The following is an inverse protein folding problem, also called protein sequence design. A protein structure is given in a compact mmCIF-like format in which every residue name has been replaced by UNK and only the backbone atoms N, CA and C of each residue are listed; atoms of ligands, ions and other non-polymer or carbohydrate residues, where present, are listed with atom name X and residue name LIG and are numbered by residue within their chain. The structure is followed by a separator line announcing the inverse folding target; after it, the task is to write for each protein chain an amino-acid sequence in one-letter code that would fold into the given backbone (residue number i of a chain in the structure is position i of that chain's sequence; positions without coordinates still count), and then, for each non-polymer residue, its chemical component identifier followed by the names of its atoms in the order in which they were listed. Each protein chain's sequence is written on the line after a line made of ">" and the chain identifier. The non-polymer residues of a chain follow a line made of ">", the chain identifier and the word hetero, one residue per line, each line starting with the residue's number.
data_IF_589092781734
#
_entry.id   IF_589092781734
#
_cell.length_a   1.000
_cell.length_b   1.000
_cell.length_c   1.000
_cell.angle_alpha   90.00
_cell.angle_beta   90.00
_cell.angle_gamma   90.00
#
_symmetry.space_group_name_H-M   'P 1'
#
loop_
_entity.id
_entity.type
_entity.pdbx_description
1 polymer ?
#
# COMPACT_ATOMS: atom_id res chain seq x y z
N UNK A 1 16.88 71.14 -17.46
CA UNK A 1 16.41 71.50 -16.05
C UNK A 1 16.44 69.53 -16.13
N UNK A 2 17.66 69.09 -15.30
CA UNK A 2 17.51 67.79 -15.18
C UNK A 2 16.72 67.47 -13.76
N UNK A 3 15.83 66.88 -13.67
CA UNK A 3 16.43 65.59 -12.16
C UNK A 3 15.75 64.04 -13.38
N UNK A 4 16.89 63.21 -13.48
CA UNK A 4 17.18 61.75 -13.31
C UNK A 4 16.57 61.11 -11.67
N UNK A 5 14.86 60.24 -12.01
CA UNK A 5 14.94 59.61 -11.10
C UNK A 5 14.75 57.80 -11.54
N UNK A 6 15.86 57.14 -11.40
CA UNK A 6 16.05 55.84 -10.90
C UNK A 6 15.01 55.54 -10.03
N UNK A 7 14.04 54.00 -11.05
CA UNK A 7 13.51 53.13 -9.73
C UNK A 7 14.05 52.00 -10.22
N UNK A 8 14.64 51.51 -8.59
CA UNK A 8 15.04 50.36 -8.61
C UNK A 8 13.68 48.92 -8.18
N UNK A 9 14.42 48.01 -9.05
CA UNK A 9 13.58 46.75 -9.20
C UNK A 9 13.82 46.02 -7.89
N UNK A 10 12.41 45.35 -7.75
CA UNK A 10 12.06 44.66 -6.90
C UNK A 10 11.35 42.99 -7.71
N UNK A 11 13.19 42.80 -7.94
CA UNK A 11 13.27 41.26 -7.87
C UNK A 11 11.80 40.23 -7.03
N UNK A 12 11.14 39.98 -7.94
CA UNK A 12 9.87 39.15 -7.55
C UNK A 12 10.90 37.57 -8.08
N UNK A 13 11.39 36.93 -6.92
CA UNK A 13 11.75 35.73 -6.26
C UNK A 13 10.70 35.21 -6.48
N UNK A 14 9.60 35.10 -7.61
CA UNK A 14 8.97 33.67 -7.74
C UNK A 14 9.45 32.67 -7.29
N UNK A 15 9.90 32.11 -6.40
CA UNK A 15 10.05 31.01 -5.25
C UNK A 15 9.58 29.96 -6.41
N UNK A 16 9.48 29.66 -7.32
CA UNK A 16 8.45 28.13 -8.51
C UNK A 16 9.37 26.74 -7.10
N UNK A 17 8.44 27.14 -6.05
CA UNK A 17 8.46 25.37 -5.68
C UNK A 17 7.42 24.79 -6.46
N UNK A 18 8.13 24.48 -7.25
CA UNK A 18 7.11 23.08 -7.71
C UNK A 18 7.21 22.07 -7.18
N UNK A 19 6.32 22.02 -6.28
CA UNK A 19 5.34 21.30 -5.54
C UNK A 19 5.14 20.68 -6.51
N UNK A 20 5.59 19.11 -7.60
CA UNK A 20 4.72 18.22 -8.42
C UNK A 20 3.48 17.96 -7.72
N UNK A 21 2.62 19.01 -8.40
CA UNK A 21 1.56 18.55 -8.09
C UNK A 21 1.12 17.49 -8.75
N UNK A 22 1.52 16.00 -7.98
CA UNK A 22 1.19 14.75 -8.41
C UNK A 22 -0.33 15.06 -8.88
N UNK A 23 -0.45 15.20 -9.99
CA UNK A 23 -1.74 14.99 -10.50
C UNK A 23 -2.72 13.86 -10.14
N UNK A 24 -4.01 14.28 -9.57
CA UNK A 24 -4.53 12.72 -8.91
C UNK A 24 -5.08 12.37 -10.40
N UNK A 25 -4.43 11.30 -10.30
CA UNK A 25 -4.23 10.56 -11.49
C UNK A 25 -5.53 9.29 -10.77
N UNK A 26 -6.43 8.71 -11.70
CA UNK A 26 -7.17 7.61 -10.92
C UNK A 26 -6.10 6.20 -10.73
N UNK A 27 -5.63 6.45 -9.86
CA UNK A 27 -4.60 5.29 -9.90
C UNK A 27 -5.31 4.48 -9.11
N UNK A 28 -5.10 3.07 -9.45
CA UNK A 28 -5.89 1.99 -8.79
C UNK A 28 -4.84 0.98 -7.92
N UNK A 29 -4.67 1.26 -6.91
CA UNK A 29 -3.53 0.73 -6.04
C UNK A 29 -4.13 -0.69 -5.29
N UNK A 30 -3.31 -1.24 -4.65
CA UNK A 30 -3.31 -2.72 -4.45
C UNK A 30 -3.06 -3.16 -2.98
N UNK A 31 -3.64 -3.22 -2.25
CA UNK A 31 -2.93 -4.30 -1.00
C UNK A 31 -3.45 -5.11 -1.05
N UNK A 32 -2.08 -5.94 -0.49
CA UNK A 32 -1.59 -7.61 -0.67
C UNK A 32 -1.71 -8.09 0.54
N UNK A 33 -2.51 -8.80 1.15
CA UNK A 33 -1.99 -9.92 2.89
C UNK A 33 -1.59 -11.38 2.02
N UNK A 34 -0.51 -12.02 2.49
CA UNK A 34 -0.28 -12.98 2.25
C UNK A 34 -0.07 -13.69 3.89
N UNK A 35 -0.10 -14.95 3.44
CA UNK A 35 0.52 -16.37 4.10
C UNK A 35 1.70 -17.25 3.34
N UNK A 36 2.73 -17.38 3.68
CA UNK A 36 3.45 -18.58 2.95
C UNK A 36 4.40 -19.15 3.69
N UNK A 37 4.23 -20.98 3.72
CA UNK A 37 5.00 -21.50 4.25
C UNK A 37 5.42 -22.45 3.00
N UNK A 38 7.10 -22.45 3.42
CA UNK A 38 8.19 -23.36 2.62
C UNK A 38 8.20 -24.24 3.11
N UNK A 39 8.41 -25.55 3.04
CA UNK A 39 9.15 -27.22 3.21
C UNK A 39 9.97 -27.37 2.55
N UNK A 40 10.75 -28.28 3.52
CA UNK A 40 12.21 -28.72 2.71
C UNK A 40 11.35 -30.06 2.06
N UNK A 41 11.18 -30.77 0.94
CA UNK A 41 10.62 -31.66 0.61
C UNK A 41 11.77 -32.71 0.27
N UNK A 42 12.98 -32.32 0.77
CA UNK A 42 14.11 -33.99 1.04
C UNK A 42 14.26 -34.51 2.20
N UNK A 43 14.54 -33.82 3.43
CA UNK A 43 15.09 -34.19 4.59
C UNK A 43 13.29 -34.13 5.46
N UNK A 44 12.39 -33.56 5.09
CA UNK A 44 11.37 -33.12 6.24
C UNK A 44 11.47 -32.34 7.20
N UNK A 45 10.46 -31.50 7.54
CA UNK A 45 10.38 -30.76 8.85
C UNK A 45 11.20 -29.27 9.29
N UNK A 46 11.80 -28.88 8.17
CA UNK A 46 12.48 -26.96 7.64
C UNK A 46 11.19 -26.69 7.66
N UNK A 47 10.24 -26.46 8.23
CA UNK A 47 9.44 -25.27 7.29
C UNK A 47 9.82 -23.56 8.34
N UNK A 48 9.72 -23.11 6.85
CA UNK A 48 9.44 -21.57 6.87
C UNK A 48 8.08 -21.39 6.99
N UNK A 49 7.61 -20.03 8.22
CA UNK A 49 6.52 -19.30 7.99
C UNK A 49 6.22 -18.36 7.74
N UNK A 50 5.58 -17.32 6.82
CA UNK A 50 6.32 -16.12 6.69
C UNK A 50 4.66 -15.65 6.58
N UNK A 51 4.27 -14.09 6.58
CA UNK A 51 3.03 -13.60 6.37
C UNK A 51 3.74 -11.48 5.76
N UNK A 52 2.64 -11.22 5.00
CA UNK A 52 2.78 -9.92 5.12
C UNK A 52 1.89 -9.28 5.05
N UNK A 53 1.46 -7.79 4.88
CA UNK A 53 0.48 -6.73 3.86
C UNK A 53 1.81 -6.14 3.39
N UNK A 54 1.51 -5.74 2.13
CA UNK A 54 2.32 -5.39 0.95
C UNK A 54 1.33 -4.30 0.36
N UNK A 55 1.44 -2.80 -0.22
CA UNK A 55 1.01 -1.91 -0.77
C UNK A 55 1.53 -1.65 -2.25
N UNK A 56 0.50 -1.82 -3.19
CA UNK A 56 1.50 -1.28 -4.34
C UNK A 56 0.48 0.16 -4.61
N UNK A 57 1.46 1.35 -5.04
CA UNK A 57 0.42 2.52 -5.04
C UNK A 57 -0.10 2.77 -6.68
N UNK A 58 0.13 1.45 -7.34
CA UNK A 58 -0.28 1.75 -9.21
C UNK A 58 1.10 2.98 -9.56
N UNK A 59 1.73 3.33 -9.22
CA UNK A 59 2.70 4.13 -9.95
C UNK A 59 4.03 3.39 -9.46
N UNK A 60 4.46 1.87 -9.48
CA UNK A 60 5.38 1.50 -9.45
C UNK A 60 6.10 1.12 -7.60
N UNK A 61 5.96 2.15 -6.81
CA UNK A 61 6.34 2.14 -5.61
C UNK A 61 5.42 1.29 -5.07
N UNK A 62 6.18 0.68 -4.17
CA UNK A 62 5.84 -0.37 -3.20
C UNK A 62 6.12 -0.76 -1.78
N UNK A 63 5.40 -0.42 -0.50
CA UNK A 63 5.74 -0.63 0.65
C UNK A 63 5.35 -1.99 1.25
N UNK A 64 6.01 -2.24 2.58
CA UNK A 64 5.61 -3.21 3.34
C UNK A 64 5.34 -2.73 4.70
N UNK A 65 4.02 -2.85 4.66
CA UNK A 65 3.07 -2.43 5.68
C UNK A 65 3.33 -3.11 6.76
N UNK A 66 3.56 -4.28 7.01
CA UNK A 66 3.57 -5.49 7.92
C UNK A 66 4.13 -6.44 7.40
N UNK A 67 4.48 -7.35 8.88
CA UNK A 67 5.43 -8.77 8.41
C UNK A 67 4.73 -9.43 9.67
N UNK A 68 4.14 -9.09 10.62
CA UNK A 68 3.78 -9.46 11.82
C UNK A 68 2.73 -10.03 11.65
N UNK A 69 2.55 -11.43 12.15
CA UNK A 69 1.18 -12.87 12.01
C UNK A 69 0.51 -12.14 13.26
N UNK A 70 0.53 -11.44 13.87
CA UNK A 70 -0.83 -11.08 14.94
C UNK A 70 -1.49 -9.66 14.42
N UNK A 71 -0.65 -9.02 13.78
CA UNK A 71 -1.67 -7.97 13.00
C UNK A 71 -2.14 -8.23 11.51
N UNK A 72 -2.15 -9.72 11.07
CA UNK A 72 -2.17 -9.92 9.65
C UNK A 72 -3.64 -11.11 9.47
N UNK A 73 -3.24 -11.95 10.58
CA UNK A 73 -4.15 -13.18 10.18
C UNK A 73 -5.07 -13.57 11.64
N UNK A 74 -4.63 -12.91 12.99
CA UNK A 74 -4.91 -12.77 14.64
C UNK A 74 -6.20 -12.12 14.09
N UNK A 75 -6.77 -12.66 15.19
CA UNK A 75 -8.16 -11.58 15.36
C UNK A 75 -8.04 -10.47 16.43
N UNK A 76 -8.53 -9.66 15.15
CA UNK A 76 -8.97 -8.07 15.76
C UNK A 76 -8.18 -7.42 14.53
N UNK A 77 -8.86 -5.96 14.69
CA UNK A 77 -8.97 -4.88 13.58
C UNK A 77 -7.44 -4.33 13.98
N UNK A 78 -7.08 -4.16 12.65
CA UNK A 78 -5.47 -3.86 12.20
C UNK A 78 -5.33 -2.67 11.38
N UNK A 79 -4.82 -1.76 11.65
CA UNK A 79 -4.97 -0.61 10.93
C UNK A 79 -3.13 0.14 10.22
N UNK A 80 -2.95 -0.05 9.02
CA UNK A 80 -1.55 0.04 8.43
C UNK A 80 -1.24 1.52 8.24
N UNK A 81 -0.31 2.41 8.57
CA UNK A 81 -0.01 3.18 7.97
C UNK A 81 0.73 3.16 6.29
N UNK A 82 0.20 4.00 5.39
CA UNK A 82 1.00 4.02 4.43
C UNK A 82 1.15 5.70 3.93
N UNK A 83 1.50 5.94 2.42
CA UNK A 83 1.72 7.47 2.46
C UNK A 83 0.01 7.68 1.77
N UNK A 84 -0.56 6.82 1.80
CA UNK A 84 -2.08 7.45 1.32
C UNK A 84 -2.48 8.27 2.32
N UNK A 85 -3.49 9.31 2.28
CA UNK A 85 -4.63 9.55 3.19
C UNK A 85 -4.83 9.26 3.67
N UNK A 86 -5.52 8.09 4.01
CA UNK A 86 -6.05 7.40 4.71
C UNK A 86 -5.59 5.95 5.11
N UNK A 87 -5.60 5.62 6.86
CA UNK A 87 -5.27 4.22 7.23
C UNK A 87 -5.91 3.11 6.64
N UNK A 88 -5.32 2.13 6.38
CA UNK A 88 -5.94 0.91 5.14
C UNK A 88 -5.84 -0.21 6.89
N UNK A 89 -6.81 -0.83 6.96
CA UNK A 89 -7.62 -0.90 8.07
C UNK A 89 -8.26 -3.04 7.92
N UNK A 90 -7.51 -3.80 8.69
CA UNK A 90 -8.08 -5.09 7.93
C UNK A 90 -8.89 -5.58 9.21
N UNK A 91 -10.03 -5.66 9.12
CA UNK A 91 -11.38 -6.19 10.40
C UNK A 91 -11.88 -7.67 9.87
N UNK A 92 -11.61 -8.41 10.55
CA UNK A 92 -13.01 -10.05 10.22
C UNK A 92 -13.00 -10.30 8.74
N UNK A 93 -12.23 -9.94 8.04
CA UNK A 93 -12.66 -10.44 6.56
C UNK A 93 -12.81 -9.55 5.41
N UNK A 94 -12.61 -7.91 5.98
CA UNK A 94 -12.43 -6.81 5.10
C UNK A 94 -11.32 -6.02 4.97
N UNK A 95 -11.38 -5.15 4.21
CA UNK A 95 -10.50 -4.63 4.02
C UNK A 95 -11.11 -2.45 4.16
N UNK A 96 -11.09 -1.87 4.79
CA UNK A 96 -11.52 -0.51 5.02
C UNK A 96 -10.13 0.68 4.79
N UNK A 97 -11.11 1.36 4.06
CA UNK A 97 -9.96 2.30 3.55
C UNK A 97 -11.00 3.63 2.72
N UNK A 98 -10.44 4.83 3.89
CA UNK A 98 -11.47 5.85 3.97
C UNK A 98 -12.88 5.91 3.83
N UNK A 99 -13.48 6.17 3.08
CA UNK A 99 -15.49 5.49 2.61
C UNK A 99 -15.31 4.05 1.94
N UNK A 100 -14.65 3.45 1.38
CA UNK A 100 -14.49 2.23 1.31
C UNK A 100 -14.36 0.64 2.06
N UNK A 101 -15.20 -0.23 2.10
CA UNK A 101 -15.52 -1.24 2.74
C UNK A 101 -15.25 -2.35 1.46
N UNK A 102 -14.41 -3.11 1.51
CA UNK A 102 -14.16 -4.24 0.64
C UNK A 102 -14.09 -5.81 1.59
N UNK A 103 -15.56 -6.85 1.15
CA UNK A 103 -15.63 -8.27 1.53
C UNK A 103 -13.76 -8.84 0.70
N UNK A 104 -13.24 -9.49 1.74
CA UNK A 104 -12.15 -10.50 1.01
C UNK A 104 -13.02 -11.24 0.12
N UNK A 105 -13.69 -11.51 -0.13
CA UNK A 105 -14.83 -12.87 -0.32
C UNK A 105 -15.89 -12.21 -2.13
N UNK A 106 -15.91 -10.72 -2.19
CA UNK A 106 -16.69 -10.23 -3.27
C UNK A 106 -15.44 -9.44 -3.65
N UNK A 107 -16.67 -8.35 -4.46
CA UNK A 107 -15.62 -7.65 -6.02
C UNK A 107 -14.74 -6.47 -5.67
N UNK A 108 -13.79 -6.75 -5.53
CA UNK A 108 -12.77 -5.73 -5.25
C UNK A 108 -11.89 -6.25 -4.50
N UNK A 109 -11.71 -7.57 -4.25
CA UNK A 109 -11.13 -8.28 -3.37
C UNK A 109 -10.46 -9.74 -4.28
N UNK A 110 -9.45 -10.14 -4.87
CA UNK A 110 -9.63 -11.55 -5.34
C UNK A 110 -8.48 -12.53 -4.04
N UNK A 111 -8.87 -13.94 -4.07
CA UNK A 111 -8.19 -15.03 -3.18
C UNK A 111 -7.35 -15.75 -4.14
N UNK A 112 -6.67 -15.89 -3.84
CA UNK A 112 -5.49 -17.39 -4.46
C UNK A 112 -4.87 -18.00 -3.81
N UNK A 113 -4.20 -18.86 -3.64
CA UNK A 113 -4.21 -20.17 -2.92
C UNK A 113 -3.67 -20.76 -3.87
N UNK A 114 -2.13 -21.40 -3.41
CA UNK A 114 -1.57 -22.43 -4.05
C UNK A 114 -0.50 -23.38 -3.08
N UNK A 115 -0.40 -24.13 -3.76
CA UNK A 115 0.09 -25.56 -2.91
C UNK A 115 0.92 -26.89 -3.75
N UNK A 116 2.39 -27.19 -3.15
CA UNK A 116 3.13 -27.67 -3.66
C UNK A 116 3.66 -28.19 -3.03
N UNK A 117 5.20 -29.22 -3.28
CA UNK A 117 5.38 -30.20 -2.49
C UNK A 117 6.73 -28.99 -1.87
N UNK A 118 7.07 -28.33 -1.85
CA UNK A 118 7.54 -27.13 -1.11
C UNK A 118 7.07 -26.58 -0.50
N UNK A 119 5.76 -26.44 -0.22
CA UNK A 119 5.37 -26.15 0.96
C UNK A 119 3.81 -25.14 0.22
N UNK A 120 3.10 -24.18 0.61
CA UNK A 120 1.88 -23.60 0.29
C UNK A 120 1.64 -21.82 0.28
N UNK A 121 1.00 -21.38 -0.20
CA UNK A 121 0.63 -20.18 -0.42
C UNK A 121 -0.56 -19.56 -0.38
N UNK A 122 -1.37 -18.34 0.51
CA UNK A 122 -2.70 -17.85 0.47
C UNK A 122 -2.25 -16.56 0.26
N UNK A 123 -3.05 -15.98 -0.65
CA UNK A 123 -2.84 -14.36 -0.79
C UNK A 123 -4.07 -13.53 -1.22
N UNK A 124 -4.47 -12.26 -0.59
CA UNK A 124 -5.78 -12.16 -0.68
C UNK A 124 -5.14 -10.47 -1.04
N UNK A 125 -5.48 -10.32 -2.31
CA UNK A 125 -5.23 -8.95 -3.19
C UNK A 125 -6.42 -7.74 -3.46
N UNK A 126 -6.79 -7.04 -2.49
CA UNK A 126 -7.48 -5.59 -2.84
C UNK A 126 -7.63 -4.78 -3.40
N UNK A 127 -8.35 -4.07 -4.22
CA UNK A 127 -7.96 -3.11 -5.29
C UNK A 127 -8.85 -1.98 -4.79
N UNK A 128 -8.06 -1.04 -4.80
CA UNK A 128 -9.03 0.71 -4.92
C UNK A 128 -8.85 1.66 -5.45
N UNK A 129 -8.97 3.12 -5.49
CA UNK A 129 -8.48 4.11 -5.77
C UNK A 129 -7.73 4.67 -4.93
N UNK A 130 -6.13 5.48 -5.34
CA UNK A 130 -5.53 5.73 -4.80
C UNK A 130 -5.96 6.77 -4.05
N UNK A 131 -6.74 7.65 -4.03
CA UNK A 131 -7.10 9.22 -3.83
C UNK A 131 -7.54 8.89 -2.55
#
# INVERSE_FOLDING_TARGET
>A
MLPILLAVIPALLAGTTAAAAVAPRDRTCTVEFFQKRGQNPVVGGENSLTCGVSRDYGDGRNDVLSSEFNKIWHAGDHCYSSQLPYSICSTDGYLDYGDQHKDFNEDGCKQDHSANPTGDEHTISCTFACA
#
